data_IF_077710535786
#
_entry.id   IF_077710535786
#
_cell.length_a   1.000
_cell.length_b   1.000
_cell.length_c   1.000
_cell.angle_alpha   90.00
_cell.angle_beta   90.00
_cell.angle_gamma   90.00
#
_symmetry.space_group_name_H-M   'P 1'
#
loop_
_entity.id
_entity.type
_entity.pdbx_description
1 polymer ?
#
# COMPACT_ATOMS: atom_id res chain seq x y z
N UNK A 1 -12.23 -22.57 36.19
CA UNK A 1 -13.58 -22.41 35.28
C UNK A 1 -14.50 -23.00 35.74
N UNK A 2 -15.50 -21.81 35.55
CA UNK A 2 -16.51 -22.11 36.18
C UNK A 2 -17.27 -23.48 35.40
N UNK A 3 -17.89 -24.60 36.82
CA UNK A 3 -18.49 -25.77 36.16
C UNK A 3 -19.47 -25.45 35.21
N UNK A 4 -20.57 -24.37 35.19
CA UNK A 4 -21.22 -24.41 34.41
C UNK A 4 -20.72 -23.73 33.06
N UNK A 5 -19.54 -23.36 32.73
CA UNK A 5 -19.20 -22.96 31.14
C UNK A 5 -18.05 -23.97 31.20
N UNK A 6 -17.59 -24.96 31.62
CA UNK A 6 -17.30 -26.34 30.64
C UNK A 6 -18.66 -27.17 30.55
N UNK A 7 -19.63 -27.05 31.50
CA UNK A 7 -20.96 -27.64 30.62
C UNK A 7 -21.34 -27.18 29.54
N UNK A 8 -21.58 -25.74 29.58
CA UNK A 8 -22.09 -25.16 28.09
C UNK A 8 -21.15 -25.19 26.98
N UNK A 9 -19.62 -25.52 27.01
CA UNK A 9 -18.56 -25.96 26.37
C UNK A 9 -18.85 -27.23 25.88
N UNK A 10 -19.02 -28.05 26.64
CA UNK A 10 -19.75 -29.35 25.88
C UNK A 10 -20.38 -29.82 25.41
N UNK A 11 -21.93 -29.16 25.52
CA UNK A 11 -23.10 -29.36 25.25
C UNK A 11 -22.70 -28.21 23.27
N UNK A 12 -22.16 -27.01 22.74
CA UNK A 12 -21.65 -26.60 21.97
C UNK A 12 -20.87 -27.63 20.88
N UNK A 13 -19.86 -28.61 22.09
CA UNK A 13 -19.16 -29.18 21.23
C UNK A 13 -19.85 -30.54 19.96
N UNK A 14 -20.96 -31.36 21.54
CA UNK A 14 -21.94 -32.42 21.37
C UNK A 14 -22.81 -32.12 20.25
N UNK A 15 -23.08 -32.66 18.77
CA UNK A 15 -23.61 -31.88 17.58
C UNK A 15 -24.89 -32.98 18.08
N UNK A 16 -24.66 -34.53 18.31
CA UNK A 16 -25.37 -35.41 18.19
C UNK A 16 -26.28 -35.72 19.62
N UNK A 17 -25.68 -34.89 20.95
CA UNK A 17 -26.62 -34.86 22.09
C UNK A 17 -26.22 -36.18 22.33
N UNK A 18 -25.16 -36.96 22.48
CA UNK A 18 -25.02 -38.36 23.26
C UNK A 18 -24.23 -37.77 24.31
N UNK A 19 -24.06 -36.70 24.97
CA UNK A 19 -22.81 -36.57 25.97
C UNK A 19 -21.58 -37.32 26.09
N UNK A 20 -20.91 -37.52 24.67
CA UNK A 20 -19.72 -38.15 24.70
C UNK A 20 -19.15 -37.47 23.55
N UNK A 21 -18.45 -36.96 23.39
CA UNK A 21 -17.35 -35.97 22.46
C UNK A 21 -16.09 -37.59 21.22
N UNK A 22 -17.12 -37.71 20.28
CA UNK A 22 -16.49 -38.13 19.52
C UNK A 22 -15.12 -37.42 18.74
N UNK A 23 -14.15 -38.21 18.03
CA UNK A 23 -13.40 -37.10 17.72
C UNK A 23 -13.14 -36.73 16.19
N UNK A 24 -14.14 -36.76 15.85
CA UNK A 24 -14.62 -35.92 14.82
C UNK A 24 -15.31 -34.91 14.91
N UNK A 25 -16.07 -34.95 16.13
CA UNK A 25 -16.84 -33.59 16.68
C UNK A 25 -15.94 -32.98 17.55
N UNK A 26 -14.39 -33.77 18.40
CA UNK A 26 -13.68 -32.29 18.43
C UNK A 26 -12.65 -31.86 17.66
N UNK A 27 -12.81 -32.20 16.53
CA UNK A 27 -11.92 -31.97 14.99
C UNK A 27 -12.73 -31.04 14.53
N UNK A 28 -14.30 -31.17 14.64
CA UNK A 28 -14.62 -30.19 13.75
C UNK A 28 -15.62 -28.91 14.50
N UNK A 29 -15.62 -29.42 15.61
CA UNK A 29 -15.59 -28.34 16.72
C UNK A 29 -14.35 -27.47 16.63
N UNK A 30 -12.98 -27.94 16.55
CA UNK A 30 -11.61 -27.11 16.17
C UNK A 30 -11.80 -26.20 15.07
N UNK A 31 -12.17 -27.00 14.14
CA UNK A 31 -12.16 -26.24 12.61
C UNK A 31 -13.52 -25.26 12.73
N UNK A 32 -14.47 -25.67 13.33
CA UNK A 32 -15.51 -24.72 13.36
C UNK A 32 -15.77 -23.68 14.45
N UNK A 33 -14.66 -23.84 15.35
CA UNK A 33 -14.91 -23.22 16.17
C UNK A 33 -14.33 -21.75 15.96
N UNK A 34 -15.67 -20.32 15.55
CA UNK A 34 -15.46 -19.08 15.59
C UNK A 34 -14.92 -18.48 16.63
N UNK A 35 -13.18 -18.46 15.84
CA UNK A 35 -11.95 -17.94 16.88
C UNK A 35 -13.01 -16.19 17.19
N UNK A 36 -13.45 -16.64 18.31
CA UNK A 36 -14.27 -15.47 19.04
C UNK A 36 -14.05 -14.66 19.30
N UNK A 37 -12.92 -14.07 18.56
CA UNK A 37 -12.24 -12.60 18.78
C UNK A 37 -12.58 -11.93 17.46
N UNK A 38 -13.85 -11.38 17.06
CA UNK A 38 -14.14 -10.41 16.05
C UNK A 38 -12.74 -9.75 15.74
N UNK A 39 -12.12 -8.86 17.15
CA UNK A 39 -11.00 -8.93 17.23
C UNK A 39 -9.67 -9.29 16.55
N UNK A 40 -9.28 -10.59 16.76
CA UNK A 40 -8.61 -11.04 16.05
C UNK A 40 -8.57 -11.44 14.72
N UNK A 41 -10.20 -11.42 14.25
CA UNK A 41 -10.72 -11.50 12.54
C UNK A 41 -10.51 -10.19 11.97
N UNK A 42 -10.29 -9.00 12.77
CA UNK A 42 -10.13 -7.63 12.56
C UNK A 42 -8.46 -7.48 12.29
N UNK A 43 -8.20 -8.55 13.48
CA UNK A 43 -6.67 -8.04 13.19
C UNK A 43 -5.81 -8.39 12.55
N UNK A 44 -6.30 -10.30 12.13
CA UNK A 44 -6.30 -10.53 11.16
C UNK A 44 -6.34 -9.56 9.56
N UNK A 45 -7.59 -8.82 9.14
CA UNK A 45 -8.07 -8.34 8.57
C UNK A 45 -7.24 -6.63 8.38
N UNK A 46 -6.96 -6.12 9.49
CA UNK A 46 -5.69 -5.26 9.33
C UNK A 46 -4.72 -5.36 9.14
N UNK A 47 -4.11 -6.76 9.15
CA UNK A 47 -2.95 -7.70 8.41
C UNK A 47 -2.84 -7.99 7.04
N UNK A 48 -4.28 -8.52 6.78
CA UNK A 48 -4.39 -8.88 5.46
C UNK A 48 -4.72 -8.05 4.55
N UNK A 49 -5.32 -6.53 4.68
CA UNK A 49 -5.93 -5.37 3.48
C UNK A 49 -4.48 -4.74 3.46
N UNK A 50 -3.60 -5.34 2.33
CA UNK A 50 -2.44 -5.16 2.03
C UNK A 50 -2.78 -5.32 0.61
N UNK A 51 -3.90 -5.24 -0.16
CA UNK A 51 -3.51 -4.58 -1.81
C UNK A 51 -3.62 -3.49 -2.20
N UNK A 52 -1.97 -2.36 -1.60
CA UNK A 52 -1.59 -1.69 -1.77
C UNK A 52 -1.33 -1.62 -3.20
N UNK A 53 -2.44 -1.47 -4.70
CA UNK A 53 -2.70 -1.19 -5.89
C UNK A 53 -0.79 -0.20 -6.30
N UNK A 54 0.33 -0.38 -5.84
CA UNK A 54 1.37 -0.22 -6.67
C UNK A 54 1.98 0.92 -6.56
N UNK A 55 1.57 1.76 -5.57
CA UNK A 55 2.52 3.15 -4.79
C UNK A 55 2.77 3.17 -3.57
N UNK A 56 2.63 2.88 -2.52
CA UNK A 56 2.57 2.88 -1.08
C UNK A 56 2.16 1.36 -0.20
N UNK A 57 3.28 0.21 -0.55
CA UNK A 57 3.60 -0.48 0.59
C UNK A 57 3.29 -0.29 1.76
N UNK A 58 2.23 -0.03 2.39
CA UNK A 58 2.57 0.72 3.64
C UNK A 58 2.19 -0.07 4.68
N UNK A 59 2.64 -1.66 4.84
CA UNK A 59 2.44 -2.79 6.29
C UNK A 59 1.97 -2.09 7.15
N UNK A 60 1.27 -3.28 7.67
CA UNK A 60 0.32 -2.77 9.32
C UNK A 60 1.45 -3.49 10.15
N UNK A 61 1.88 -2.60 10.86
CA UNK A 61 2.66 -2.43 12.13
C UNK A 61 2.11 -2.42 13.48
N UNK A 62 0.50 -2.80 13.31
CA UNK A 62 0.37 -3.34 14.96
C UNK A 62 1.03 -4.91 15.06
N UNK A 63 2.75 -4.61 15.37
CA UNK A 63 3.33 -6.07 15.74
C UNK A 63 2.58 -6.82 16.98
N UNK A 64 1.97 -7.72 17.08
CA UNK A 64 0.80 -8.43 18.03
C UNK A 64 1.97 -8.38 19.37
N UNK A 65 1.24 -7.95 20.29
CA UNK A 65 2.19 -7.75 21.25
C UNK A 65 2.63 -9.20 21.62
N UNK A 66 2.57 -9.98 21.29
CA UNK A 66 2.86 -11.69 21.09
C UNK A 66 4.41 -11.54 20.45
N UNK A 67 4.55 -11.08 19.06
CA UNK A 67 5.61 -10.74 18.39
C UNK A 67 7.04 -10.05 18.80
N UNK A 68 6.34 -9.17 19.50
CA UNK A 68 7.03 -8.34 20.36
C UNK A 68 7.88 -8.90 21.39
N UNK A 69 7.24 -9.39 21.95
CA UNK A 69 7.49 -10.68 23.21
C UNK A 69 8.59 -11.68 22.93
N UNK A 70 8.25 -12.25 21.56
CA UNK A 70 8.95 -13.43 20.97
C UNK A 70 10.47 -13.23 20.69
N UNK A 71 11.03 -11.46 20.21
CA UNK A 71 12.40 -10.82 19.76
C UNK A 71 12.25 -11.43 18.25
N UNK A 72 10.96 -12.21 17.57
CA UNK A 72 11.30 -12.17 15.94
C UNK A 72 10.96 -11.06 15.52
N UNK A 73 10.19 -10.05 15.56
CA UNK A 73 10.02 -9.16 14.90
C UNK A 73 10.78 -8.10 13.69
N UNK A 74 11.80 -8.42 14.28
CA UNK A 74 13.14 -7.73 13.17
C UNK A 74 12.82 -9.08 12.11
N UNK A 75 12.45 -10.31 12.17
CA UNK A 75 12.46 -11.69 10.78
C UNK A 75 11.41 -10.80 9.95
N UNK A 76 10.12 -10.66 10.50
CA UNK A 76 9.47 -10.06 9.77
C UNK A 76 9.83 -8.68 8.97
N UNK A 77 10.12 -8.19 9.18
CA UNK A 77 10.29 -6.69 9.14
C UNK A 77 11.34 -6.75 7.98
N UNK A 78 12.14 -7.54 7.67
CA UNK A 78 13.45 -8.12 7.14
C UNK A 78 12.79 -8.92 5.93
N UNK A 79 11.92 -9.68 5.87
CA UNK A 79 11.15 -10.57 5.34
C UNK A 79 10.30 -9.78 4.32
N UNK A 80 9.73 -9.02 5.16
CA UNK A 80 8.69 -7.71 4.27
C UNK A 80 9.66 -6.34 3.62
N UNK A 81 10.66 -6.30 3.97
CA UNK A 81 11.63 -5.36 2.98
C UNK A 81 11.94 -6.14 2.11
N UNK A 82 12.81 -6.89 2.17
CA UNK A 82 12.78 -7.82 1.09
C UNK A 82 12.20 -8.68 -0.22
N UNK A 83 10.93 -8.43 0.41
CA UNK A 83 9.40 -9.11 -0.59
C UNK A 83 9.30 -7.77 -1.41
N UNK A 84 9.11 -6.44 -0.61
CA UNK A 84 8.57 -5.32 -1.18
C UNK A 84 9.95 -5.19 -1.89
N UNK A 85 10.80 -5.19 -2.22
CA UNK A 85 12.74 -4.43 -2.56
C UNK A 85 12.34 -5.71 -4.07
N UNK A 86 12.12 -7.25 -3.62
CA UNK A 86 11.95 -7.90 -5.19
C UNK A 86 11.07 -7.56 -6.07
N UNK A 87 9.69 -7.44 -5.23
CA UNK A 87 8.62 -7.17 -6.40
C UNK A 87 8.55 -5.80 -6.67
N UNK A 88 9.30 -4.57 -6.47
CA UNK A 88 9.54 -3.46 -7.02
C UNK A 88 10.30 -3.68 -7.98
N UNK A 89 11.18 -4.54 -7.73
CA UNK A 89 12.43 -4.48 -9.26
C UNK A 89 12.33 -5.65 -10.28
N UNK A 90 11.31 -5.85 -9.93
CA UNK A 90 10.64 -7.01 -10.67
C UNK A 90 9.83 -6.22 -11.40
N UNK A 91 9.00 -5.27 -10.75
CA UNK A 91 7.56 -4.47 -11.62
C UNK A 91 8.20 -2.97 -12.25
N UNK A 92 9.43 -2.67 -12.11
CA UNK A 92 10.32 -1.96 -12.34
C UNK A 92 9.75 -0.94 -13.49
N UNK A 93 10.27 -1.96 -14.71
CA UNK A 93 10.04 -1.61 -16.00
C UNK A 93 8.54 -0.79 -16.18
N UNK A 94 7.55 -1.40 -15.52
CA UNK A 94 5.83 -1.30 -15.45
C UNK A 94 5.85 -0.05 -15.21
N UNK A 95 6.40 0.59 -14.11
CA UNK A 95 7.09 1.68 -13.21
C UNK A 95 6.81 3.09 -13.41
N UNK A 96 8.29 2.28 -14.63
CA UNK A 96 8.96 3.57 -14.98
C UNK A 96 7.96 4.06 -16.59
N UNK A 97 7.12 3.14 -17.50
CA UNK A 97 6.82 3.84 -18.15
C UNK A 97 5.26 4.04 -17.56
N UNK A 98 4.70 3.36 -17.05
CA UNK A 98 3.38 4.22 -16.15
C UNK A 98 4.22 5.75 -16.21
N UNK A 99 4.84 6.27 -15.25
CA UNK A 99 5.42 7.44 -15.18
C UNK A 99 5.78 8.47 -16.35
N UNK A 100 6.42 7.36 -17.30
CA UNK A 100 6.40 8.12 -18.63
C UNK A 100 5.55 8.57 -19.56
N UNK A 101 4.43 7.58 -19.40
CA UNK A 101 2.95 7.72 -20.39
C UNK A 101 2.54 9.03 -19.32
N UNK A 102 2.55 9.01 -17.72
CA UNK A 102 1.80 10.43 -17.26
C UNK A 102 2.53 11.25 -17.38
N UNK A 103 3.54 11.72 -17.77
CA UNK A 103 4.56 13.08 -18.16
C UNK A 103 4.65 13.34 -19.95
N UNK A 104 4.52 12.30 -20.78
CA UNK A 104 4.60 12.64 -21.84
C UNK A 104 3.55 12.20 -23.00
N UNK A 105 1.90 12.20 -22.16
CA UNK A 105 1.65 11.68 -23.14
C UNK A 105 1.14 12.26 -24.40
N UNK A 106 1.69 13.37 -24.70
CA UNK A 106 1.32 14.24 -26.02
C UNK A 106 1.80 13.96 -27.25
N UNK A 107 3.05 13.05 -26.93
CA UNK A 107 3.99 12.79 -27.83
C UNK A 107 4.29 11.21 -28.27
N UNK A 108 2.66 10.83 -28.50
CA UNK A 108 3.25 9.27 -29.16
C UNK A 108 3.34 8.18 -27.84
N UNK A 109 2.25 7.34 -27.89
CA UNK A 109 2.59 5.77 -27.59
C UNK A 109 1.43 5.12 -27.32
N UNK A 110 1.15 4.15 -27.93
CA UNK A 110 1.01 2.50 -27.03
C UNK A 110 2.07 2.25 -26.28
N UNK A 111 2.09 1.66 -25.50
CA UNK A 111 2.89 0.72 -24.54
C UNK A 111 4.17 0.19 -24.91
N UNK A 112 3.98 -0.42 -26.19
CA UNK A 112 5.13 -0.90 -27.18
C UNK A 112 5.59 0.03 -27.85
N UNK A 113 5.55 0.93 -28.00
CA UNK A 113 6.31 2.34 -28.49
C UNK A 113 6.87 3.15 -27.52
N UNK A 114 6.63 2.96 -26.42
CA UNK A 114 7.12 3.64 -25.44
C UNK A 114 8.40 2.82 -24.43
N UNK A 115 8.09 1.40 -24.29
CA UNK A 115 8.79 0.37 -24.30
C UNK A 115 10.12 0.83 -25.56
N UNK A 116 9.89 0.38 -26.66
CA UNK A 116 10.90 0.68 -27.80
C UNK A 116 11.67 2.22 -27.62
N UNK A 117 11.12 3.36 -27.63
CA UNK A 117 11.77 4.52 -27.07
C UNK A 117 12.71 4.20 -26.02
N UNK A 118 12.20 4.09 -24.82
CA UNK A 118 13.21 3.93 -23.31
C UNK A 118 14.37 2.62 -24.14
N UNK A 119 14.17 1.69 -24.52
CA UNK A 119 15.12 1.12 -24.74
C UNK A 119 16.32 1.60 -25.54
N UNK A 120 15.59 2.21 -26.92
CA UNK A 120 16.39 2.99 -27.76
C UNK A 120 17.06 3.77 -27.32
N UNK A 121 16.72 4.35 -26.02
CA UNK A 121 17.22 6.13 -25.74
C UNK A 121 18.73 5.40 -24.80
N UNK A 122 18.23 3.85 -23.65
CA UNK A 122 19.65 3.72 -22.65
C UNK A 122 19.44 2.60 -22.37
N UNK A 123 19.20 1.47 -23.35
CA UNK A 123 19.21 -0.23 -23.48
C UNK A 123 18.30 -1.12 -22.30
N UNK A 124 18.48 -1.63 -22.10
CA UNK A 124 17.46 -2.70 -21.25
C UNK A 124 17.73 -2.18 -19.71
N UNK A 125 18.40 -1.89 -18.94
CA UNK A 125 19.47 -1.32 -18.01
C UNK A 125 18.24 0.13 -17.63
N UNK A 126 18.27 0.91 -18.35
CA UNK A 126 17.37 1.83 -18.74
C UNK A 126 15.93 1.69 -17.89
N UNK A 127 15.31 0.69 -17.93
CA UNK A 127 14.28 0.44 -17.54
C UNK A 127 14.09 0.24 -16.06
N UNK A 128 15.07 0.01 -15.51
CA UNK A 128 15.83 -0.31 -13.97
C UNK A 128 15.88 1.43 -12.92
N UNK A 129 15.98 2.11 -14.03
CA UNK A 129 16.22 3.65 -13.64
C UNK A 129 15.12 4.41 -12.61
N UNK A 130 15.79 5.01 -11.33
CA UNK A 130 14.67 5.83 -10.40
C UNK A 130 14.35 4.09 -9.45
N UNK A 131 14.78 3.07 -9.74
CA UNK A 131 14.79 1.65 -8.73
C UNK A 131 15.24 1.11 -7.35
N UNK A 132 16.93 2.13 -7.85
CA UNK A 132 17.24 2.05 -6.88
C UNK A 132 16.77 3.13 -5.66
N UNK A 133 16.79 4.00 -5.85
CA UNK A 133 15.03 5.20 -4.41
C UNK A 133 14.19 4.27 -4.24
N UNK A 134 13.38 3.75 -5.38
CA UNK A 134 12.34 3.17 -4.79
C UNK A 134 12.18 1.64 -4.15
N UNK A 135 13.43 1.04 -3.97
CA UNK A 135 13.68 -0.34 -3.03
C UNK A 135 14.41 0.93 -1.51
N UNK A 136 15.29 1.63 -1.75
CA UNK A 136 15.71 2.96 -0.97
C UNK A 136 14.77 3.16 0.02
N UNK A 137 13.73 3.87 -0.39
CA UNK A 137 13.05 4.35 0.57
C UNK A 137 11.88 3.53 1.17
N UNK A 138 12.05 2.38 0.93
CA UNK A 138 11.30 1.23 1.75
C UNK A 138 11.64 1.12 3.35
N UNK A 139 12.78 1.24 3.74
CA UNK A 139 13.33 1.02 4.83
C UNK A 139 13.02 2.01 5.92
N UNK A 140 13.37 3.69 5.54
CA UNK A 140 13.02 4.71 6.04
C UNK A 140 11.47 5.11 6.08
N UNK A 141 10.69 4.92 5.03
CA UNK A 141 9.17 5.07 4.87
C UNK A 141 8.50 3.79 6.09
N UNK A 142 8.98 3.07 6.36
CA UNK A 142 8.07 2.06 7.24
C UNK A 142 8.97 2.68 8.58
N UNK A 143 10.04 2.88 9.00
CA UNK A 143 10.86 3.04 10.17
C UNK A 143 10.02 4.70 10.80
N UNK A 144 9.64 5.45 9.98
CA UNK A 144 9.24 6.77 10.28
C UNK A 144 7.41 6.41 10.69
N UNK A 145 7.14 5.99 9.56
CA UNK A 145 6.09 5.30 9.80
C UNK A 145 5.61 4.86 11.64
N UNK A 146 6.27 3.74 11.72
CA UNK A 146 6.14 2.81 13.16
C UNK A 146 6.16 4.14 14.05
N UNK A 147 8.10 4.64 14.29
CA UNK A 147 8.29 5.43 14.71
C UNK A 147 7.48 6.82 15.32
N UNK A 148 6.33 7.51 14.38
CA UNK A 148 5.48 8.33 14.32
C UNK A 148 4.48 7.83 14.99
N UNK A 149 3.52 6.29 14.34
CA UNK A 149 2.55 5.68 15.16
C UNK A 149 2.69 5.61 17.03
N UNK A 150 3.80 5.30 17.06
CA UNK A 150 4.17 4.78 18.78
C UNK A 150 4.32 5.95 19.66
N UNK A 151 4.92 7.09 18.79
CA UNK A 151 5.00 8.24 19.50
C UNK A 151 3.64 9.38 19.30
N UNK A 152 2.70 8.81 18.64
CA UNK A 152 1.64 9.74 18.76
C UNK A 152 0.37 8.55 19.45
N UNK A 153 0.68 7.32 19.36
CA UNK A 153 -0.02 6.10 20.60
C UNK A 153 0.27 6.54 21.74
N UNK A 154 1.90 6.82 22.55
CA UNK A 154 2.18 7.28 23.94
C UNK A 154 1.59 8.60 24.30
N UNK A 155 1.76 9.45 23.10
CA UNK A 155 1.00 10.95 23.69
C UNK A 155 -0.97 10.85 23.97
N UNK A 156 -1.12 9.95 23.06
CA UNK A 156 -3.01 9.88 23.40
C UNK A 156 -2.79 8.93 24.50
N UNK A 157 -2.37 7.70 24.61
CA UNK A 157 -2.32 6.89 25.62
C UNK A 157 -1.99 7.47 27.06
N UNK A 158 -0.81 7.94 27.48
CA UNK A 158 -0.40 8.95 28.47
C UNK A 158 0.03 7.80 29.16
N UNK A 159 -0.58 8.01 30.93
CA UNK A 159 -0.41 6.66 31.65
C UNK A 159 -1.46 5.56 31.84
N UNK A 160 -2.53 5.49 31.10
CA UNK A 160 -3.60 4.54 30.49
C UNK A 160 -3.35 3.07 29.89
N UNK A 161 -3.06 2.09 30.35
CA UNK A 161 -3.01 1.02 29.94
C UNK A 161 -4.32 0.20 28.74
N UNK A 162 -4.79 1.35 28.48
CA UNK A 162 -6.08 0.26 27.97
C UNK A 162 -5.88 0.32 26.65
N UNK A 163 -6.33 -0.59 25.69
CA UNK A 163 -6.12 -0.28 24.49
C UNK A 163 -6.68 0.64 23.79
N UNK A 164 -6.52 1.22 22.51
CA UNK A 164 -6.58 2.04 21.60
C UNK A 164 -7.84 2.04 21.15
N UNK A 165 -9.28 2.88 21.03
CA UNK A 165 -10.63 3.18 20.54
C UNK A 165 -10.31 2.96 19.54
N UNK A 166 -11.01 2.64 18.15
CA UNK A 166 -11.02 2.89 16.40
C UNK A 166 -10.69 4.18 16.12
N UNK A 167 -11.31 5.40 16.87
CA UNK A 167 -11.05 6.83 16.74
C UNK A 167 -9.68 7.03 16.91
N UNK A 168 -9.50 6.37 17.87
CA UNK A 168 -8.11 6.93 18.79
C UNK A 168 -6.89 5.77 17.41
N UNK A 169 -6.75 5.17 17.25
CA UNK A 169 -6.29 4.16 16.33
C UNK A 169 -6.46 4.82 14.88
N UNK A 170 -7.08 5.34 13.89
CA UNK A 170 -7.74 6.15 12.48
C UNK A 170 -6.83 7.46 13.20
N UNK A 171 -6.93 8.21 14.15
CA UNK A 171 -6.19 9.53 14.34
C UNK A 171 -4.54 9.44 14.47
N UNK A 172 -4.46 8.31 15.22
CA UNK A 172 -2.50 7.84 15.13
C UNK A 172 -2.66 7.54 13.69
N UNK A 173 -2.82 6.42 13.25
CA UNK A 173 -2.63 6.13 12.42
C UNK A 173 -2.22 7.33 10.61
N UNK A 174 -3.17 7.93 10.80
CA UNK A 174 -3.59 9.19 10.52
C UNK A 174 -2.39 10.50 10.05
N UNK A 175 -2.10 10.92 11.35
CA UNK A 175 -1.21 11.38 11.69
C UNK A 175 0.20 11.27 11.85
N UNK A 176 0.58 9.61 11.92
CA UNK A 176 2.17 8.88 11.49
C UNK A 176 1.99 8.99 9.98
N UNK A 177 1.09 8.50 9.44
CA UNK A 177 1.10 8.45 7.79
C UNK A 177 1.44 9.64 7.48
N UNK A 178 0.60 10.92 7.84
CA UNK A 178 1.00 12.29 7.16
C UNK A 178 2.74 12.99 7.28
N UNK A 179 2.57 12.51 8.71
CA UNK A 179 4.06 12.87 9.23
C UNK A 179 5.36 11.98 8.37
N UNK A 180 5.41 11.11 8.38
CA UNK A 180 5.96 9.77 7.91
C UNK A 180 5.92 9.95 6.25
N UNK A 181 4.84 10.55 5.32
CA UNK A 181 5.00 10.74 4.09
C UNK A 181 5.94 12.38 3.89
N UNK A 182 5.31 13.30 4.97
CA UNK A 182 5.87 14.25 4.54
C UNK A 182 7.45 14.85 4.53
N UNK A 183 8.25 13.28 5.58
CA UNK A 183 9.91 13.40 5.79
C UNK A 183 10.33 12.36 4.36
N UNK A 184 9.28 11.55 4.01
CA UNK A 184 9.57 10.73 2.58
C UNK A 184 9.38 11.22 1.54
N UNK A 185 8.42 12.31 1.25
CA UNK A 185 8.21 12.90 0.25
C UNK A 185 9.66 13.53 -0.74
N UNK A 186 10.26 14.17 -0.27
CA UNK A 186 11.17 14.49 -0.91
C UNK A 186 11.94 13.21 -1.77
N UNK A 187 12.02 12.02 -0.82
CA UNK A 187 12.64 10.53 -1.33
C UNK A 187 11.64 10.68 -3.05
N UNK A 188 10.77 10.77 -2.97
CA UNK A 188 9.53 10.33 -3.94
C UNK A 188 9.74 11.06 -5.34
N UNK A 189 10.09 12.25 -4.55
CA UNK A 189 10.27 13.16 -5.99
C UNK A 189 11.78 13.06 -6.70
N UNK A 190 12.61 12.77 -6.02
CA UNK A 190 13.47 12.18 -6.69
C UNK A 190 13.43 10.89 -7.42
N UNK A 191 12.92 10.09 -6.88
CA UNK A 191 12.21 8.79 -7.55
C UNK A 191 11.55 9.12 -9.13
N UNK A 192 10.88 10.29 -8.98
CA UNK A 192 9.92 10.93 -10.00
C UNK A 192 10.89 10.83 -11.38
N UNK A 193 11.81 12.37 -10.57
CA UNK A 193 12.78 12.40 -11.65
C UNK A 193 13.90 11.23 -12.17
N UNK A 194 14.12 10.52 -11.24
CA UNK A 194 14.98 9.68 -11.71
C UNK A 194 14.45 8.76 -12.97
N UNK A 195 13.08 8.66 -12.74
CA UNK A 195 12.62 7.21 -13.37
C UNK A 195 12.80 7.75 -15.08
N UNK A 196 12.32 9.76 -15.14
CA UNK A 196 11.93 10.18 -15.99
C UNK A 196 13.60 10.86 -16.74
N UNK A 197 14.33 10.91 -15.93
CA UNK A 197 15.69 11.19 -16.41
C UNK A 197 16.70 10.59 -17.98
N UNK A 198 17.14 11.18 -18.82
CA UNK A 198 17.79 10.87 -19.80
C UNK A 198 19.43 10.32 -19.50
N UNK A 199 19.51 9.44 -20.53
CA UNK A 199 20.84 8.93 -20.30
C UNK A 199 21.95 9.83 -19.83
N UNK A 200 22.58 10.34 -19.06
CA UNK A 200 24.02 11.33 -18.95
C UNK A 200 23.70 12.11 -18.38
N UNK A 201 22.17 12.16 -17.58
CA UNK A 201 22.10 14.00 -16.88
C UNK A 201 22.00 14.01 -15.71
N UNK A 202 22.29 12.91 -15.04
CA UNK A 202 22.87 12.84 -13.60
C UNK A 202 23.80 11.47 -13.39
N UNK A 203 24.97 11.92 -12.63
CA UNK A 203 25.99 10.82 -12.23
C UNK A 203 25.79 10.53 -11.14
N UNK A 204 24.97 10.67 -10.21
CA UNK A 204 24.67 9.99 -8.98
C UNK A 204 23.58 10.36 -8.13
N UNK A 205 23.09 9.99 -7.47
CA UNK A 205 22.12 10.29 -6.51
C UNK A 205 22.37 11.67 -5.61
N UNK A 206 23.67 12.10 -5.31
CA UNK A 206 23.95 13.35 -4.36
C UNK A 206 24.06 14.32 -5.95
N UNK A 207 24.78 14.46 -6.67
CA UNK A 207 24.75 15.23 -8.17
C UNK A 207 23.13 16.14 -8.26
N UNK A 208 21.71 14.59 -8.73
CA UNK A 208 20.76 15.03 -9.14
C UNK A 208 20.46 16.16 -7.63
N UNK A 209 20.57 15.20 -6.36
CA UNK A 209 19.65 16.18 -5.51
C UNK A 209 20.56 17.42 -5.16
N UNK A 210 22.17 17.76 -5.80
CA UNK A 210 22.63 19.06 -5.57
C UNK A 210 22.07 19.90 -6.84
N UNK A 211 22.01 19.35 -7.95
CA UNK A 211 21.38 19.69 -9.55
C UNK A 211 20.22 20.27 -9.12
N UNK A 212 18.98 19.56 -7.99
CA UNK A 212 17.33 20.07 -8.41
C UNK A 212 17.79 20.99 -7.15
N UNK A 213 18.26 20.97 -6.13
CA UNK A 213 18.66 21.95 -4.59
C UNK A 213 18.93 23.50 -5.66
N UNK A 214 19.62 23.39 -6.61
CA UNK A 214 20.36 24.50 -7.24
C UNK A 214 19.36 25.47 -7.93
N UNK A 215 18.33 24.62 -8.72
CA UNK A 215 17.84 24.94 -9.30
C UNK A 215 16.44 25.33 -8.72
N UNK A 216 15.70 25.17 -7.73
CA UNK A 216 14.64 25.17 -7.13
C UNK A 216 14.46 25.00 -5.84
N UNK A 217 15.69 25.05 -5.32
CA UNK A 217 15.97 25.02 -3.42
C UNK A 217 15.15 23.39 -3.07
N UNK A 218 14.50 24.23 -1.63
CA UNK A 218 13.75 22.69 -0.99
C UNK A 218 12.42 23.23 -1.55
N UNK A 219 11.47 23.80 -2.10
CA UNK A 219 10.37 23.69 -2.56
C UNK A 219 10.32 23.00 -3.78
N UNK A 220 11.56 22.67 -4.66
CA UNK A 220 11.33 21.92 -5.47
C UNK A 220 11.29 20.21 -5.42
N UNK A 221 11.43 20.10 -3.92
CA UNK A 221 10.99 18.50 -3.38
C UNK A 221 9.59 18.34 -2.94
N UNK A 222 8.92 19.49 -2.68
CA UNK A 222 7.78 18.96 -2.28
C UNK A 222 6.67 19.35 -3.01
N UNK A 223 7.32 19.79 -4.65
CA UNK A 223 6.82 20.06 -5.73
C UNK A 223 5.17 18.57 -5.66
N UNK A 224 3.67 18.49 -5.89
CA UNK A 224 2.90 17.78 -5.80
C UNK A 224 2.60 17.36 -4.76
N UNK A 225 2.82 17.47 -3.04
CA UNK A 225 2.62 17.83 -1.76
C UNK A 225 1.18 17.79 -1.82
N UNK A 226 0.27 18.96 -1.86
CA UNK A 226 -0.69 18.99 -2.24
C UNK A 226 -1.88 18.44 -2.77
N UNK A 227 -1.51 18.23 -4.14
CA UNK A 227 -2.84 16.58 -5.15
C UNK A 227 -2.51 15.53 -4.46
N UNK A 228 -0.82 15.06 -3.93
CA UNK A 228 -1.14 13.93 -2.50
C UNK A 228 -1.96 13.81 -1.68
N UNK A 229 -1.79 14.87 -0.58
CA UNK A 229 -2.51 14.53 0.45
C UNK A 229 -3.86 14.52 0.46
N UNK A 230 -4.57 15.69 -1.24
CA UNK A 230 -5.87 15.62 -1.61
C UNK A 230 -6.27 14.52 -2.23
N UNK A 231 -5.44 13.77 -2.83
CA UNK A 231 -5.49 12.53 -3.27
C UNK A 231 -6.20 11.18 -2.32
N UNK A 232 -5.26 10.63 -1.44
CA UNK A 232 -5.92 9.93 -0.18
C UNK A 232 -6.38 9.83 0.05
N UNK A 233 -7.39 11.00 0.53
CA UNK A 233 -8.73 11.24 1.41
C UNK A 233 -9.36 10.83 0.23
N UNK A 234 -10.16 10.87 -0.63
CA UNK A 234 -10.64 10.79 -1.90
C UNK A 234 -10.43 9.25 -2.04
N UNK A 235 -9.57 8.59 -2.26
CA UNK A 235 -8.87 7.33 -2.24
C UNK A 235 -9.35 6.61 -0.92
N UNK A 236 -9.06 6.66 -0.21
CA UNK A 236 -9.45 5.64 1.53
C UNK A 236 -10.95 5.75 1.40
N UNK A 237 -11.75 7.19 1.50
CA UNK A 237 -13.42 7.50 1.64
C UNK A 237 -13.94 6.32 0.51
N UNK A 238 -13.62 6.12 -0.72
CA UNK A 238 -14.37 5.21 -2.06
C UNK A 238 -13.77 4.26 -1.76
N UNK A 239 -13.31 3.69 -0.94
CA UNK A 239 -12.43 2.04 -1.05
C UNK A 239 -13.18 1.85 0.10
N UNK A 240 -13.16 2.70 1.33
CA UNK A 240 -14.27 1.88 2.55
C UNK A 240 -15.99 2.26 2.37
N UNK A 241 -15.90 2.90 1.57
CA UNK A 241 -17.62 3.08 0.79
C UNK A 241 -17.83 1.84 0.17
N UNK A 242 -17.56 1.57 -1.04
CA UNK A 242 -17.52 0.87 -2.06
C UNK A 242 -17.04 -1.22 -1.22
N UNK A 243 -16.11 -0.65 -0.29
CA UNK A 243 -15.90 -2.31 0.07
C UNK A 243 -17.22 -2.25 1.33
N UNK A 244 -17.56 -1.71 2.16
CA UNK A 244 -18.58 -1.86 2.83
C UNK A 244 -19.73 -1.61 2.08
N UNK A 245 -20.31 -1.22 1.64
CA UNK A 245 -21.16 -1.84 0.50
C UNK A 245 -21.48 -2.80 -0.18
N UNK A 246 -20.64 -3.50 -0.83
CA UNK A 246 -20.52 -4.45 -1.25
C UNK A 246 -20.53 -5.84 -0.32
N UNK A 247 -19.63 -5.99 0.92
CA UNK A 247 -19.88 -6.94 1.79
C UNK A 247 -21.06 -6.69 2.54
N UNK A 248 -21.76 -5.38 2.95
CA UNK A 248 -23.04 -5.39 3.66
C UNK A 248 -24.35 -6.05 2.24
N UNK A 249 -23.83 -5.73 1.11
CA UNK A 249 -25.12 -6.15 0.04
C UNK A 249 -24.74 -7.73 0.08
N UNK A 250 -23.42 -8.18 0.45
CA UNK A 250 -23.48 -9.89 0.77
C UNK A 250 -24.06 -10.57 1.71
N UNK A 251 -23.65 -10.11 2.62
CA UNK A 251 -24.30 -10.52 4.19
C UNK A 251 -25.80 -9.87 4.12
N UNK A 252 -26.63 -9.16 3.23
CA UNK A 252 -27.80 -9.45 3.28
C UNK A 252 -28.33 -10.24 2.39
N UNK A 253 -27.67 -10.59 1.52
CA UNK A 253 -28.13 -11.96 0.52
C UNK A 253 -27.93 -13.40 0.82
N UNK A 254 -26.81 -13.54 1.99
CA UNK A 254 -26.53 -14.63 2.62
C UNK A 254 -26.91 -14.73 4.18
N UNK A 255 -26.76 -15.88 5.19
CA UNK A 255 -27.20 -15.76 6.67
C UNK A 255 -26.83 -14.69 7.08
N UNK A 256 -26.62 -13.80 7.94
CA UNK A 256 -26.15 -12.71 8.63
C UNK A 256 -24.87 -13.52 9.78
N UNK A 257 -25.32 -14.67 10.01
CA UNK A 257 -24.18 -15.51 10.71
C UNK A 257 -23.30 -16.37 10.00
N UNK A 258 -23.04 -16.16 8.87
CA UNK A 258 -22.15 -16.71 8.06
C UNK A 258 -20.75 -15.80 7.52
N UNK A 259 -19.61 -16.31 7.79
CA UNK A 259 -18.61 -14.99 7.77
C UNK A 259 -18.41 -15.04 5.51
N UNK A 260 -18.27 -14.26 4.93
CA UNK A 260 -18.00 -13.92 3.45
C UNK A 260 -16.62 -15.21 3.05
N UNK A 261 -16.50 -16.03 2.32
CA UNK A 261 -15.33 -16.58 2.39
C UNK A 261 -14.53 -15.60 1.62
N UNK A 262 -13.29 -16.09 1.75
CA UNK A 262 -12.04 -15.51 1.23
C UNK A 262 -12.22 -14.83 -0.17
N UNK A 263 -12.54 -15.36 -0.97
CA UNK A 263 -12.13 -14.78 -2.09
C UNK A 263 -13.14 -13.82 -2.58
N UNK A 264 -14.46 -13.97 -1.79
CA UNK A 264 -15.15 -12.59 -2.22
C UNK A 264 -15.02 -11.17 -1.26
N UNK A 265 -14.27 -11.71 -0.03
CA UNK A 265 -13.71 -10.44 0.48
C UNK A 265 -12.47 -9.63 -0.37
N UNK A 266 -11.91 -10.69 -1.42
CA UNK A 266 -10.64 -10.45 -2.06
C UNK A 266 -11.21 -9.70 -3.51
N UNK A 267 -12.27 -10.20 -3.83
CA UNK A 267 -13.15 -9.22 -4.80
C UNK A 267 -13.79 -8.36 -4.24
N UNK A 268 -14.30 -8.14 -3.76
CA UNK A 268 -15.05 -6.82 -2.67
C UNK A 268 -13.73 -5.97 -2.65
N UNK A 269 -12.41 -6.01 -2.18
CA UNK A 269 -11.43 -5.23 -1.72
C UNK A 269 -10.58 -4.89 -3.03
N UNK A 270 -10.74 -6.09 -3.99
CA UNK A 270 -10.16 -5.47 -5.55
C UNK A 270 -11.07 -4.67 -5.88
N UNK A 271 -12.19 -4.76 -6.27
CA UNK A 271 -13.25 -3.77 -6.55
C UNK A 271 -13.48 -2.43 -5.94
N UNK A 272 -13.28 -2.32 -4.20
CA UNK A 272 -13.04 -1.40 -3.98
C UNK A 272 -12.10 -0.45 -4.34
N UNK A 273 -11.16 -1.05 -4.31
CA UNK A 273 -9.16 -0.08 -4.26
C UNK A 273 -9.22 -0.15 -5.54
N UNK A 274 -10.05 -0.35 -6.77
CA UNK A 274 -9.81 -0.22 -8.05
C UNK A 274 -11.18 0.96 -8.57
N UNK A 275 -11.94 1.13 -7.51
CA UNK A 275 -13.25 2.13 -7.60
C UNK A 275 -12.39 3.37 -7.28
N UNK A 276 -11.42 3.37 -5.92
CA UNK A 276 -10.71 4.52 -5.23
C UNK A 276 -9.64 5.26 -6.49
N UNK A 277 -8.92 4.08 -6.52
CA UNK A 277 -8.26 4.14 -7.87
C UNK A 277 -8.15 5.54 -8.83
N UNK A 278 -9.56 4.30 -9.15
CA UNK A 278 -10.06 5.51 -10.32
C UNK A 278 -10.51 6.71 -10.30
N UNK A 279 -11.26 7.01 -9.14
CA UNK A 279 -11.79 8.22 -8.91
C UNK A 279 -10.34 9.11 -8.44
N UNK A 280 -9.37 8.73 -7.76
CA UNK A 280 -7.96 9.35 -7.34
C UNK A 280 -7.24 9.97 -8.42
N UNK A 281 -7.43 8.76 -9.30
CA UNK A 281 -6.35 9.04 -10.51
C UNK A 281 -5.63 10.24 -10.89
N UNK A 282 -6.62 11.60 -11.40
CA UNK A 282 -6.73 12.34 -12.11
C UNK A 282 -5.69 13.25 -10.78
N UNK A 283 -5.46 13.29 -9.72
CA UNK A 283 -5.10 14.13 -8.91
C UNK A 283 -3.12 13.01 -8.70
N UNK A 284 -3.64 11.61 -8.52
CA UNK A 284 -2.00 11.06 -8.52
C UNK A 284 -1.40 11.75 -10.38
N UNK A 285 -2.23 11.77 -11.41
CA UNK A 285 -1.64 11.98 -12.89
C UNK A 285 -0.60 13.75 -12.42
N UNK A 286 -1.55 14.80 -11.44
CA UNK A 286 -1.24 16.25 -11.52
C UNK A 286 0.28 16.19 -10.68
N UNK A 287 -0.57 14.97 -9.27
CA UNK A 287 1.38 14.92 -8.19
C UNK A 287 2.36 14.58 -9.54
N UNK A 288 1.94 13.79 -10.61
CA UNK A 288 3.44 13.13 -10.75
C UNK A 288 3.80 14.36 -11.86
N UNK A 289 2.73 14.85 -12.91
CA UNK A 289 3.10 15.48 -13.37
C UNK A 289 4.29 17.12 -12.95
N UNK A 290 3.54 17.45 -11.39
CA UNK A 290 4.01 18.59 -11.08
C UNK A 290 5.72 18.23 -10.42
N UNK A 291 6.04 16.56 -9.76
CA UNK A 291 7.10 16.15 -9.65
C UNK A 291 8.44 16.45 -10.82
N UNK A 292 7.80 15.67 -11.72
CA UNK A 292 8.12 15.31 -12.87
C UNK A 292 8.97 17.55 -13.53
N UNK A 293 8.41 18.35 -13.33
CA UNK A 293 8.59 19.27 -14.02
C UNK A 293 9.32 20.13 -13.27
N UNK A 294 10.69 20.40 -14.03
CA UNK A 294 11.99 21.49 -13.33
C UNK A 294 11.89 22.68 -14.41
N UNK A 295 11.10 23.59 -15.30
CA UNK A 295 11.08 24.48 -15.27
C UNK A 295 11.08 25.19 -14.88
N UNK A 296 11.87 26.34 -13.89
CA UNK A 296 12.34 27.16 -13.49
C UNK A 296 11.64 28.55 -14.35
N UNK A 297 10.71 28.93 -13.13
CA UNK A 297 9.50 30.43 -13.14
C UNK A 297 8.54 30.18 -13.96
N UNK A 298 7.49 29.41 -13.94
CA UNK A 298 6.17 28.69 -13.53
C UNK A 298 5.71 28.27 -12.47
N UNK A 299 5.32 29.08 -11.72
CA UNK A 299 4.54 28.87 -10.62
C UNK A 299 3.39 27.50 -11.26
N UNK A 300 3.80 26.33 -11.72
CA UNK A 300 2.60 25.71 -12.17
C UNK A 300 1.78 25.32 -10.83
N UNK A 301 0.60 25.68 -10.66
CA UNK A 301 -0.22 25.57 -9.47
C UNK A 301 -0.93 24.05 -10.18
N UNK A 302 -1.55 23.55 -8.84
CA UNK A 302 -2.46 22.25 -9.23
C UNK A 302 -3.65 22.26 -10.53
N UNK A 303 -4.11 23.58 -9.98
CA UNK A 303 -5.51 23.89 -11.21
C UNK A 303 -4.81 24.03 -12.43
N UNK A 304 -3.44 25.02 -12.38
CA UNK A 304 -2.81 25.14 -14.11
C UNK A 304 -2.67 23.56 -14.81
N UNK A 305 -2.19 23.12 -13.77
CA UNK A 305 -1.68 21.79 -14.63
C UNK A 305 -3.26 21.00 -14.70
N UNK A 306 -3.89 21.20 -13.97
CA UNK A 306 -4.75 20.29 -14.31
C UNK A 306 -5.79 20.79 -15.53
N UNK A 307 -6.18 22.01 -15.94
CA UNK A 307 -6.32 22.66 -16.99
C UNK A 307 -5.52 22.57 -17.76
N UNK A 308 -4.33 22.42 -18.10
CA UNK A 308 -3.29 22.11 -19.04
C UNK A 308 -4.05 20.40 -19.96
N UNK A 309 -3.58 19.77 -19.09
CA UNK A 309 -4.32 18.60 -19.45
C UNK A 309 -5.47 18.45 -19.87
N UNK A 310 -6.54 19.13 -19.45
CA UNK A 310 -8.33 19.39 -19.94
C UNK A 310 -7.83 19.79 -21.41
N UNK A 311 -6.93 21.16 -21.31
CA UNK A 311 -7.53 21.53 -22.65
C UNK A 311 -6.38 20.72 -23.49
N UNK A 312 -5.65 20.47 -23.61
CA UNK A 312 -4.17 19.82 -24.71
C UNK A 312 -4.60 18.22 -24.58
N UNK A 313 -5.23 17.82 -24.08
CA UNK A 313 -5.44 15.98 -23.92
C UNK A 313 -6.94 15.67 -23.31
N UNK A 314 -7.63 16.27 -22.93
CA UNK A 314 -8.79 16.41 -22.90
C UNK A 314 -9.12 15.34 -22.00
N UNK A 315 -10.28 14.70 -20.97
CA UNK A 315 -10.93 14.31 -19.62
C UNK A 315 -9.75 12.63 -20.10
N UNK A 316 -9.87 12.26 -21.13
CA UNK A 316 -9.04 10.69 -21.39
C UNK A 316 -7.75 10.92 -20.72
N UNK A 317 -6.98 12.35 -21.06
CA UNK A 317 -5.51 12.76 -20.47
C UNK A 317 -5.07 12.40 -19.40
N UNK A 318 -6.54 12.49 -18.55
CA UNK A 318 -6.35 12.83 -16.78
C UNK A 318 -6.23 10.94 -16.23
N UNK A 319 -6.49 10.01 -17.32
CA UNK A 319 -6.01 8.48 -17.04
C UNK A 319 -4.95 8.07 -17.59
N UNK A 320 -4.43 8.70 -17.85
CA UNK A 320 -2.79 8.10 -18.49
C UNK A 320 -2.22 7.42 -17.53
N UNK A 321 -1.60 6.04 -18.06
CA UNK A 321 -0.59 5.52 -17.13
C UNK A 321 -1.67 4.66 -16.30
N UNK A 322 -2.83 4.88 -16.90
CA UNK A 322 -3.94 3.52 -15.73
C UNK A 322 -3.62 2.04 -15.98
N UNK A 323 -3.05 1.40 -17.32
CA UNK A 323 -3.72 0.27 -17.93
C UNK A 323 -1.82 -0.14 -17.25
N UNK A 324 -0.84 0.20 -16.89
CA UNK A 324 0.34 -0.34 -16.73
C UNK A 324 0.02 -0.29 -15.16
N UNK A 325 -0.47 0.77 -14.29
CA UNK A 325 -0.52 0.65 -13.25
C UNK A 325 -1.60 -0.89 -12.87
N UNK A 326 -2.69 -1.01 -13.56
CA UNK A 326 -3.15 -2.12 -13.09
C UNK A 326 -2.37 -3.51 -13.63
N UNK A 327 -1.64 -3.55 -14.67
CA UNK A 327 -0.50 -4.62 -15.09
C UNK A 327 0.21 -5.08 -14.21
N UNK A 328 0.69 -4.03 -13.47
CA UNK A 328 1.58 -3.92 -12.69
C UNK A 328 1.36 -4.98 -11.07
N UNK A 329 0.05 -4.53 -10.85
CA UNK A 329 -0.19 -4.95 -9.84
C UNK A 329 -0.56 -6.12 -9.25
N UNK A 330 -1.19 -7.32 -10.28
CA UNK A 330 -1.35 -8.61 -9.60
C UNK A 330 0.17 -9.29 -9.71
N UNK A 331 1.29 -8.91 -10.82
CA UNK A 331 2.32 -9.68 -10.34
C UNK A 331 3.28 -8.50 -8.69
N UNK A 332 2.96 -7.69 -8.91
CA UNK A 332 4.00 -7.41 -8.08
C UNK A 332 3.16 -8.07 -6.38
N UNK A 333 1.89 -7.84 -6.15
CA UNK A 333 1.23 -8.80 -5.03
C UNK A 333 1.74 -10.56 -5.06
N UNK A 334 1.78 -10.86 -6.11
CA UNK A 334 2.04 -12.24 -6.31
C UNK A 334 3.67 -12.67 -5.71
N UNK A 335 4.56 -12.09 -6.72
CA UNK A 335 5.86 -11.70 -6.30
C UNK A 335 6.47 -11.67 -4.64
N UNK A 336 5.41 -10.50 -4.09
CA UNK A 336 5.67 -10.05 -2.63
C UNK A 336 5.05 -10.93 -1.43
N UNK A 337 4.16 -11.56 -1.88
CA UNK A 337 3.62 -12.72 -1.17
C UNK A 337 4.52 -14.08 -1.28
N UNK A 338 4.72 -14.12 -2.29
CA UNK A 338 6.11 -15.91 -2.61
C UNK A 338 7.09 -15.49 -2.00
N UNK A 339 7.89 -14.16 -2.30
CA UNK A 339 9.12 -13.76 -1.42
C UNK A 339 8.88 -13.76 0.02
N UNK A 340 8.00 -12.81 0.77
CA UNK A 340 7.62 -12.97 2.07
C UNK A 340 7.76 -14.28 2.55
N UNK A 341 6.76 -15.30 2.27
CA UNK A 341 6.76 -16.72 2.47
C UNK A 341 7.69 -17.29 2.78
N UNK A 342 8.76 -17.12 1.32
CA UNK A 342 9.98 -18.10 1.41
C UNK A 342 11.10 -17.49 2.62
N UNK A 343 11.32 -16.11 2.29
CA UNK A 343 12.62 -15.29 3.34
C UNK A 343 11.77 -15.45 4.16
N UNK A 344 10.69 -15.43 5.18
CA UNK A 344 9.85 -15.76 6.54
C UNK A 344 10.32 -17.33 6.99
N UNK A 345 10.17 -18.09 5.74
CA UNK A 345 10.39 -19.85 5.86
C UNK A 345 11.82 -19.81 6.40
N UNK A 346 12.92 -19.05 5.62
CA UNK A 346 14.42 -19.28 5.31
C UNK A 346 14.51 -18.70 6.89
N UNK A 347 13.93 -17.63 7.67
CA UNK A 347 14.39 -17.30 8.68
C UNK A 347 13.72 -17.81 9.79
N UNK A 348 12.89 -18.77 9.68
CA UNK A 348 12.69 -20.01 10.68
C UNK A 348 11.12 -19.63 11.48
N UNK A 349 10.70 -18.30 11.02
CA UNK A 349 9.01 -18.46 11.90
C UNK A 349 8.30 -19.06 10.94
N UNK A 350 8.34 -20.34 11.20
CA UNK A 350 6.87 -21.24 11.15
C UNK A 350 5.83 -20.70 11.53
N UNK A 351 4.60 -20.78 10.97
CA UNK A 351 3.52 -20.76 11.55
C UNK A 351 3.12 -21.77 11.97
N UNK A 352 2.74 -21.90 13.63
CA UNK A 352 2.38 -22.76 14.36
C UNK A 352 1.01 -22.38 14.49
#
# INVERSE_FOLDING_TARGET
MDYNEAKKLLQRMDKDGSLTISFNEWRDFLLYAPSTDLLGLIEYWHHTNYMDIGEDIGVPEDFTTGEMVSGMWWRHLVSGGVAGGVSRTCTAPLDRIKVYLQVHGTRHCKIKSCFRYMLREGGSISLWRGNGINVLKIGPESALKFMAYEQIKRTIKGDDVRELGLYERLMAGSLAGGISQSAIYPLEVLKTRFALRKTGEYSGLVDATKKIYRQGGLKSFYRGYVPNLMGIIPYAGIDLAVYETLKNRYLQTHDKNEQPPFWILLLCGTASSTAGQVCSYPLALVRTRLQADMSPGKPNTMVAVFKEIIKNEGIRGLYRGLTPNFLKVAPAVSISYMVYETVRDFLGVNMT
#
